data_IF_257674670113
#
_entry.id   IF_257674670113
#
_cell.length_a   1.000
_cell.length_b   1.000
_cell.length_c   1.000
_cell.angle_alpha   90.00
_cell.angle_beta   90.00
_cell.angle_gamma   90.00
#
_symmetry.space_group_name_H-M   'P 1'
#
loop_
_entity.id
_entity.type
_entity.pdbx_description
1 polymer ?
#
# COMPACT_ATOMS: atom_id res chain seq x y z
N UNK A 1 -9.33 8.59 26.68
CA UNK A 1 -8.34 7.47 26.36
C UNK A 1 -8.44 8.08 25.09
N UNK A 2 -7.32 8.08 24.22
CA UNK A 2 -7.02 8.40 22.73
C UNK A 2 -7.21 6.69 22.01
N UNK A 3 -8.41 7.13 21.45
CA UNK A 3 -8.39 5.72 20.50
C UNK A 3 -7.73 6.07 19.32
N UNK A 4 -6.38 6.36 19.47
CA UNK A 4 -5.85 6.00 17.74
C UNK A 4 -5.87 4.95 17.28
N UNK A 5 -7.36 4.26 16.61
CA UNK A 5 -7.55 3.05 15.97
C UNK A 5 -7.25 4.24 14.69
N UNK A 6 -6.18 4.02 13.58
CA UNK A 6 -6.08 4.34 12.48
C UNK A 6 -7.13 3.15 11.68
N UNK A 7 -8.03 3.56 11.13
CA UNK A 7 -9.04 2.70 10.81
C UNK A 7 -8.35 2.13 9.24
N UNK A 8 -7.84 0.74 9.75
CA UNK A 8 -7.57 -0.51 9.06
C UNK A 8 -8.81 -0.29 7.51
N UNK A 9 -8.24 0.08 6.63
CA UNK A 9 -8.87 -0.18 5.23
C UNK A 9 -9.53 -1.71 5.21
N UNK A 10 -10.71 -1.97 4.21
CA UNK A 10 -11.15 -3.28 4.28
C UNK A 10 -10.32 -3.60 3.26
N UNK A 11 -9.77 -4.85 3.10
CA UNK A 11 -8.68 -5.66 1.92
C UNK A 11 -9.92 -6.29 0.58
N UNK A 12 -9.50 -5.28 -0.42
CA UNK A 12 -10.23 -5.22 -1.55
C UNK A 12 -9.70 -6.35 -2.76
N UNK A 13 -8.56 -6.46 -2.78
CA UNK A 13 -8.01 -7.72 -3.41
C UNK A 13 -6.69 -7.08 -3.68
N UNK A 14 -6.59 -5.71 -3.68
CA UNK A 14 -5.50 -4.85 -4.93
C UNK A 14 -4.78 -3.37 -3.78
N UNK A 15 -5.08 -3.68 -2.71
CA UNK A 15 -4.91 -2.82 -1.63
C UNK A 15 -3.93 -3.59 -0.42
N UNK A 16 -3.43 -4.76 -0.88
CA UNK A 16 -2.80 -5.56 -0.07
C UNK A 16 -1.69 -5.42 0.69
N UNK A 17 -0.61 -4.17 0.16
CA UNK A 17 0.79 -3.50 0.42
C UNK A 17 0.09 -2.99 1.55
N UNK A 18 -0.96 -1.81 1.22
CA UNK A 18 -1.36 -0.45 2.30
C UNK A 18 -2.25 -1.31 3.57
N UNK A 19 -3.27 -2.57 3.16
CA UNK A 19 -3.87 -2.94 4.42
C UNK A 19 -2.85 -3.84 5.47
N UNK A 20 -1.91 -4.54 4.65
CA UNK A 20 -0.92 -5.08 5.81
C UNK A 20 -0.22 -4.40 6.57
N UNK A 21 0.26 -3.38 5.94
CA UNK A 21 0.21 -2.18 6.81
C UNK A 21 0.02 -1.61 8.02
N UNK A 22 -1.07 -0.99 7.67
CA UNK A 22 -2.22 -0.66 8.70
C UNK A 22 -2.47 -2.06 9.88
N UNK A 23 -2.60 -2.80 9.06
CA UNK A 23 -3.04 -4.36 9.78
C UNK A 23 -1.80 -4.56 10.77
N UNK A 24 -0.80 -4.60 10.40
CA UNK A 24 0.65 -4.46 11.42
C UNK A 24 1.24 -3.93 12.69
N UNK A 25 0.47 -2.15 12.08
CA UNK A 25 0.59 -1.47 13.22
C UNK A 25 -0.57 -1.59 14.50
N UNK A 26 -1.63 -2.08 14.06
CA UNK A 26 -2.84 -1.85 14.54
C UNK A 26 -3.14 -3.06 15.75
N UNK A 27 -2.35 -4.57 15.17
CA UNK A 27 -1.98 -5.23 15.82
C UNK A 27 -0.68 -5.25 16.80
N UNK A 28 0.56 -4.79 16.71
CA UNK A 28 1.55 -4.10 17.58
C UNK A 28 1.01 -3.46 18.75
N UNK A 29 -0.01 -2.30 18.30
CA UNK A 29 -0.32 -1.28 19.08
C UNK A 29 -1.50 -2.24 20.44
N UNK A 30 -1.96 -2.99 19.86
CA UNK A 30 -2.95 -3.99 20.46
C UNK A 30 -2.04 -4.85 21.07
N UNK A 31 -1.23 -5.53 21.52
CA UNK A 31 -0.55 -6.56 21.84
C UNK A 31 -0.66 -7.95 21.04
N UNK A 32 -1.22 -7.85 20.06
CA UNK A 32 -2.05 -9.18 19.30
C UNK A 32 -1.09 -9.89 18.22
N UNK A 33 0.49 -8.95 17.71
CA UNK A 33 1.04 -9.67 17.20
C UNK A 33 1.76 -11.27 17.78
N UNK A 34 1.80 -11.29 18.56
CA UNK A 34 2.69 -12.30 19.11
C UNK A 34 2.87 -13.33 18.96
N UNK A 35 1.72 -14.35 18.33
CA UNK A 35 1.33 -15.05 17.20
C UNK A 35 2.36 -15.29 15.69
N UNK A 36 2.09 -14.18 15.37
CA UNK A 36 2.94 -13.51 14.51
C UNK A 36 4.03 -13.18 14.15
N UNK A 37 4.67 -13.30 15.49
CA UNK A 37 6.28 -13.22 15.46
C UNK A 37 6.59 -14.40 16.20
N UNK A 38 5.93 -15.38 17.31
CA UNK A 38 6.66 -16.43 17.63
C UNK A 38 6.48 -17.74 16.94
N UNK A 39 6.80 -18.57 17.06
CA UNK A 39 6.44 -19.91 16.49
C UNK A 39 6.03 -20.82 18.16
N UNK A 40 4.76 -21.32 17.82
CA UNK A 40 4.24 -22.34 18.89
C UNK A 40 5.02 -22.96 19.69
N UNK A 41 4.90 -22.66 20.50
CA UNK A 41 5.97 -23.59 21.87
C UNK A 41 5.11 -25.13 21.96
N UNK A 42 5.95 -26.20 21.80
CA UNK A 42 5.73 -27.80 22.22
C UNK A 42 5.86 -27.40 23.61
N UNK A 43 4.90 -28.15 24.31
CA UNK A 43 4.83 -28.04 26.01
C UNK A 43 4.45 -30.02 26.06
N UNK A 44 5.40 -30.41 27.03
CA UNK A 44 5.87 -31.31 27.18
C UNK A 44 5.57 -31.93 29.34
N UNK A 45 5.21 -33.12 29.70
CA UNK A 45 4.93 -33.48 31.01
C UNK A 45 6.19 -32.12 31.52
N UNK A 46 7.29 -32.24 31.53
CA UNK A 46 8.19 -31.13 32.64
C UNK A 46 7.92 -29.81 32.69
N UNK A 47 7.36 -29.64 31.52
CA UNK A 47 7.20 -28.13 31.14
C UNK A 47 6.90 -27.13 32.27
N UNK A 48 7.39 -26.14 32.19
CA UNK A 48 7.24 -25.22 33.76
C UNK A 48 5.99 -24.22 33.43
N UNK A 49 5.85 -23.80 34.50
CA UNK A 49 4.73 -22.98 34.62
C UNK A 49 4.74 -21.63 33.71
N UNK A 50 5.70 -21.42 33.57
CA UNK A 50 5.89 -20.13 32.66
C UNK A 50 5.37 -20.36 31.63
N UNK A 51 6.10 -21.44 30.73
CA UNK A 51 5.95 -22.24 29.16
C UNK A 51 4.82 -22.33 29.35
N UNK A 52 3.54 -22.69 30.11
CA UNK A 52 2.12 -23.08 30.16
C UNK A 52 1.46 -21.20 30.16
N UNK A 53 1.89 -20.87 30.49
CA UNK A 53 1.40 -19.16 30.09
C UNK A 53 1.80 -18.71 29.08
N UNK A 54 3.02 -18.49 28.71
CA UNK A 54 3.45 -17.98 27.52
C UNK A 54 2.62 -18.73 26.39
N UNK A 55 2.57 -20.35 26.16
CA UNK A 55 1.30 -20.87 25.43
C UNK A 55 -0.03 -20.05 25.50
N UNK A 56 -0.48 -19.87 26.42
CA UNK A 56 -1.99 -19.39 26.57
C UNK A 56 -2.03 -17.86 25.77
N UNK A 57 -0.95 -17.07 26.36
CA UNK A 57 -0.80 -15.80 25.72
C UNK A 57 -0.76 -15.78 24.24
N UNK A 58 -0.01 -17.34 23.90
CA UNK A 58 0.19 -17.12 22.20
C UNK A 58 -1.23 -17.51 21.68
N UNK A 59 -1.79 -18.41 22.20
CA UNK A 59 -2.84 -18.96 21.57
C UNK A 59 -4.38 -17.90 21.99
N UNK A 60 -4.11 -17.08 22.91
CA UNK A 60 -5.29 -16.04 22.95
C UNK A 60 -4.47 -14.60 21.68
N UNK A 61 -3.01 -14.87 21.81
CA UNK A 61 -2.67 -13.37 20.53
C UNK A 61 -3.27 -14.50 19.39
N UNK A 62 -3.34 -15.26 18.96
CA UNK A 62 -3.29 -16.07 17.51
C UNK A 62 -4.86 -15.74 17.14
N UNK A 63 -6.15 -16.66 18.29
CA UNK A 63 -7.47 -16.38 18.08
C UNK A 63 -7.33 -14.57 17.60
N UNK A 64 -7.25 -13.92 18.33
CA UNK A 64 -7.44 -12.46 18.71
C UNK A 64 -7.01 -11.81 16.99
N UNK A 65 -6.15 -12.23 16.92
CA UNK A 65 -5.61 -11.61 15.63
C UNK A 65 -6.39 -12.11 14.53
N UNK A 66 -6.92 -13.57 14.55
CA UNK A 66 -7.60 -14.25 13.51
C UNK A 66 -8.69 -13.50 13.30
N UNK A 67 -9.31 -13.06 14.16
CA UNK A 67 -10.78 -12.52 14.30
C UNK A 67 -10.65 -11.09 13.76
N UNK A 68 -9.74 -9.84 13.63
CA UNK A 68 -9.04 -8.97 13.77
C UNK A 68 -8.90 -8.64 12.30
N UNK A 69 -8.18 -9.54 12.07
CA UNK A 69 -7.40 -9.95 10.06
C UNK A 69 -8.79 -10.00 9.57
N UNK A 70 -9.88 -11.32 9.58
CA UNK A 70 -11.09 -11.30 9.14
C UNK A 70 -12.10 -10.21 9.04
N UNK A 71 -12.23 -9.81 10.31
CA UNK A 71 -13.01 -8.26 10.45
C UNK A 71 -12.69 -7.47 9.01
N UNK A 72 -11.59 -7.48 8.67
CA UNK A 72 -10.82 -6.19 7.55
C UNK A 72 -10.66 -6.69 6.54
N UNK A 73 -11.10 -8.06 5.80
CA UNK A 73 -11.02 -8.62 4.85
C UNK A 73 -12.38 -8.40 4.17
N UNK A 74 -12.34 -8.31 2.50
CA UNK A 74 -13.84 -8.60 2.15
C UNK A 74 -14.26 -9.80 1.98
N UNK A 75 -15.79 -9.94 2.67
CA UNK A 75 -16.41 -11.45 2.72
C UNK A 75 -16.39 -12.13 1.55
N UNK A 76 -16.32 -12.13 0.30
CA UNK A 76 -16.04 -12.30 -1.18
C UNK A 76 -14.54 -13.05 -1.16
N UNK A 77 -13.55 -12.33 -0.34
CA UNK A 77 -12.20 -13.02 -0.43
C UNK A 77 -12.08 -13.83 0.67
N UNK A 78 -12.39 -14.03 2.03
CA UNK A 78 -12.70 -14.77 2.56
C UNK A 78 -13.37 -16.21 2.03
N UNK A 79 -14.48 -16.18 1.42
CA UNK A 79 -15.14 -17.46 0.60
C UNK A 79 -14.13 -18.77 -0.15
N UNK A 80 -12.91 -18.82 -0.22
CA UNK A 80 -12.05 -19.31 -0.93
C UNK A 80 -11.27 -19.25 0.00
N UNK A 81 -10.69 -19.26 1.30
CA UNK A 81 -9.65 -19.90 2.23
C UNK A 81 -9.70 -20.97 3.18
N UNK A 82 -9.10 -21.87 3.35
CA UNK A 82 -8.95 -22.63 4.05
C UNK A 82 -8.88 -22.25 5.35
N UNK A 83 -10.26 -22.73 6.60
CA UNK A 83 -10.26 -22.10 7.62
C UNK A 83 -9.35 -22.47 8.98
N UNK A 84 -8.53 -23.83 8.42
CA UNK A 84 -7.73 -24.44 8.92
C UNK A 84 -5.87 -23.75 9.29
N UNK A 85 -5.43 -23.75 10.15
CA UNK A 85 -4.39 -23.07 10.77
C UNK A 85 -4.00 -22.08 11.48
N UNK A 86 -2.78 -22.17 11.97
CA UNK A 86 -2.24 -20.33 12.77
C UNK A 86 -2.81 -19.22 11.55
N UNK A 87 -3.15 -18.29 12.82
CA UNK A 87 -3.20 -16.91 12.03
C UNK A 87 -2.16 -16.49 11.21
N UNK A 88 -1.24 -17.14 11.59
CA UNK A 88 -0.06 -16.45 10.81
C UNK A 88 0.23 -17.71 9.31
N UNK A 89 0.07 -18.93 9.45
CA UNK A 89 -0.20 -19.52 7.83
C UNK A 89 -1.57 -19.18 7.03
N UNK A 90 -2.47 -18.47 8.04
CA UNK A 90 -3.89 -17.61 7.04
C UNK A 90 -2.99 -16.01 6.59
N UNK A 91 -2.98 -15.16 6.93
CA UNK A 91 -1.66 -14.28 6.77
C UNK A 91 -1.15 -14.32 5.58
N UNK A 92 -0.06 -15.48 5.39
CA UNK A 92 0.45 -16.01 4.64
C UNK A 92 -0.25 -16.54 3.12
N UNK A 93 -1.23 -16.88 3.28
CA UNK A 93 -2.24 -17.65 2.22
C UNK A 93 -2.79 -16.20 1.79
N UNK A 94 -3.10 -15.46 2.71
CA UNK A 94 -3.73 -14.06 2.32
C UNK A 94 -2.31 -13.09 1.22
N UNK A 95 -1.42 -12.81 1.39
CA UNK A 95 -0.42 -12.50 0.79
C UNK A 95 0.11 -13.30 -0.43
N UNK A 96 0.46 -14.43 -0.67
CA UNK A 96 0.40 -15.41 -1.83
C UNK A 96 -0.79 -15.03 -2.94
N UNK A 97 -1.83 -14.91 -2.16
CA UNK A 97 -2.92 -14.40 -3.42
C UNK A 97 -2.97 -12.85 -3.77
N UNK A 98 -3.05 -11.97 -2.48
CA UNK A 98 -3.10 -10.58 -3.28
C UNK A 98 -2.00 -9.98 -3.41
N UNK A 99 -1.06 -9.92 -2.89
CA UNK A 99 0.24 -9.61 -2.89
C UNK A 99 0.65 -9.96 -4.44
N UNK A 100 0.36 -10.83 -4.96
CA UNK A 100 0.67 -10.82 -6.78
C UNK A 100 -0.46 -10.02 -7.43
N UNK A 101 -1.86 -9.31 -6.81
CA UNK A 101 -2.54 -8.76 -7.80
C UNK A 101 -2.32 -7.09 -7.38
N UNK A 102 -1.88 -6.92 -5.98
CA UNK A 102 -1.35 -5.70 -5.92
C UNK A 102 0.20 -5.38 -6.37
N UNK A 103 0.80 -5.88 -6.65
CA UNK A 103 2.31 -6.10 -7.10
C UNK A 103 1.75 -6.14 -8.99
N UNK A 104 0.48 -6.48 -9.53
CA UNK A 104 0.36 -6.48 -10.47
C UNK A 104 -0.49 -5.17 -11.11
N UNK A 105 -0.77 -4.37 -10.14
CA UNK A 105 -1.49 -3.53 -10.54
C UNK A 105 -0.76 -1.98 -10.45
N UNK A 106 0.18 -2.30 -9.33
CA UNK A 106 1.06 -1.24 -9.54
C UNK A 106 2.31 -1.50 -10.70
N UNK A 107 2.61 -2.29 -10.91
CA UNK A 107 2.99 -2.99 -12.47
C UNK A 107 2.48 -1.89 -13.16
N UNK A 108 1.58 -2.49 -13.86
CA UNK A 108 0.46 -1.24 -14.34
C UNK A 108 0.35 0.11 -14.30
N UNK A 109 -0.03 0.37 -13.37
CA UNK A 109 0.40 2.26 -12.87
C UNK A 109 1.59 2.35 -13.47
N UNK A 110 2.77 1.93 -13.07
CA UNK A 110 4.08 2.59 -13.05
C UNK A 110 4.37 2.30 -14.46
N UNK A 111 3.94 1.25 -15.33
CA UNK A 111 4.08 1.65 -16.59
C UNK A 111 3.08 2.40 -17.58
N UNK A 112 1.79 2.41 -16.83
CA UNK A 112 1.41 3.62 -17.47
C UNK A 112 1.61 4.95 -17.37
N UNK A 113 2.06 5.40 -16.09
CA UNK A 113 3.18 6.30 -15.88
C UNK A 113 4.35 6.65 -16.77
N UNK A 114 5.01 5.89 -16.92
CA UNK A 114 6.54 5.74 -17.77
C UNK A 114 6.15 6.45 -19.41
N UNK A 115 5.21 5.76 -19.35
CA UNK A 115 4.87 5.49 -21.45
C UNK A 115 3.57 6.63 -21.52
N UNK A 116 2.63 7.15 -21.02
CA UNK A 116 1.66 8.26 -20.63
C UNK A 116 2.74 9.40 -21.78
N UNK A 117 1.85 9.68 -22.46
CA UNK A 117 2.18 10.95 -23.88
C UNK A 117 1.06 11.80 -23.71
N UNK A 118 1.32 13.04 -24.07
CA UNK A 118 0.27 13.94 -24.27
C UNK A 118 -0.37 13.78 -25.96
N UNK A 119 -1.70 13.67 -25.71
CA UNK A 119 -1.82 13.40 -27.35
C UNK A 119 -2.08 14.20 -27.92
N UNK A 120 -2.32 15.92 -27.44
CA UNK A 120 -2.86 16.74 -28.29
C UNK A 120 -4.01 16.76 -28.28
N UNK A 121 -5.01 15.99 -26.99
CA UNK A 121 -6.42 15.72 -27.20
C UNK A 121 -6.46 16.87 -25.32
N UNK A 122 -7.62 17.58 -25.06
CA UNK A 122 -7.84 18.23 -23.88
C UNK A 122 -6.74 18.95 -23.48
N UNK A 123 -6.79 19.54 -22.23
CA UNK A 123 -5.77 20.22 -21.84
C UNK A 123 -4.44 20.01 -21.32
N UNK A 124 -3.45 20.74 -20.97
CA UNK A 124 -2.12 20.33 -20.28
C UNK A 124 -2.69 19.93 -19.16
N UNK A 125 -3.29 21.29 -18.51
CA UNK A 125 -3.82 20.55 -16.72
C UNK A 125 -4.52 19.71 -16.95
N UNK A 126 -5.59 18.99 -17.55
CA UNK A 126 -6.12 17.92 -17.43
C UNK A 126 -4.95 16.42 -17.69
N UNK A 127 -3.62 16.94 -18.81
CA UNK A 127 -2.68 15.16 -18.79
C UNK A 127 -2.03 15.69 -17.24
N UNK A 128 -1.87 16.43 -16.56
CA UNK A 128 -0.74 16.99 -15.59
C UNK A 128 -1.77 15.55 -14.00
N UNK A 129 -3.32 16.53 -14.31
CA UNK A 129 -4.32 15.41 -13.23
C UNK A 129 -3.91 14.00 -13.69
N UNK A 130 -4.14 13.75 -14.97
CA UNK A 130 -3.83 12.28 -14.92
C UNK A 130 -2.64 11.66 -14.35
N UNK A 131 -1.50 12.37 -14.86
CA UNK A 131 -0.23 11.73 -14.11
C UNK A 131 0.04 12.29 -12.19
N UNK A 132 -0.19 12.91 -12.17
CA UNK A 132 -0.89 13.01 -10.38
C UNK A 132 -1.54 11.68 -9.72
N UNK A 133 -2.88 12.06 -10.36
CA UNK A 133 -3.55 10.39 -10.33
C UNK A 133 -2.80 9.50 -10.05
N UNK A 134 -2.06 8.63 -11.32
CA UNK A 134 -0.92 7.34 -11.26
C UNK A 134 -0.24 7.68 -10.11
N UNK A 135 0.17 8.82 -9.53
CA UNK A 135 1.38 9.24 -8.17
C UNK A 135 0.91 8.63 -7.44
N UNK A 136 -0.39 9.43 -7.14
CA UNK A 136 -1.53 8.82 -5.95
C UNK A 136 -1.64 7.77 -5.76
N UNK A 137 -2.16 7.20 -6.61
CA UNK A 137 -2.23 5.65 -6.54
C UNK A 137 -0.75 4.83 -6.29
N UNK A 138 0.05 4.91 -7.28
CA UNK A 138 1.28 4.28 -6.55
C UNK A 138 2.00 4.31 -5.19
N UNK A 139 1.20 5.62 -4.49
CA UNK A 139 1.72 6.14 -3.23
C UNK A 139 1.02 5.35 -2.29
N UNK A 140 -0.05 4.84 -2.87
CA UNK A 140 -1.25 4.06 -1.99
C UNK A 140 -0.64 2.58 -1.98
N UNK A 141 0.10 1.87 -2.70
CA UNK A 141 0.77 0.76 -3.35
C UNK A 141 1.66 0.85 -2.23
N UNK A 142 2.34 1.99 -1.44
CA UNK A 142 3.53 2.20 -1.10
C UNK A 142 4.76 2.69 -2.08
N UNK A 143 5.00 2.73 -3.13
CA UNK A 143 5.55 3.13 -4.22
C UNK A 143 5.61 4.53 -4.14
N UNK A 144 6.25 5.45 -3.38
CA UNK A 144 6.74 6.76 -3.11
C UNK A 144 7.44 7.44 -4.31
N UNK A 145 6.73 8.11 -5.23
CA UNK A 145 7.84 8.85 -6.12
C UNK A 145 8.11 10.05 -5.94
N UNK A 146 9.07 10.62 -6.15
CA UNK A 146 9.84 11.66 -5.61
C UNK A 146 9.03 13.16 -6.52
N UNK A 147 8.51 14.09 -5.63
CA UNK A 147 8.14 15.16 -6.83
C UNK A 147 8.70 15.45 -7.92
N UNK A 148 10.20 15.77 -7.78
CA UNK A 148 10.86 16.48 -8.79
C UNK A 148 11.19 15.43 -9.89
N UNK A 149 10.92 14.05 -9.97
CA UNK A 149 10.53 13.26 -10.53
C UNK A 149 9.46 13.11 -11.46
N UNK A 150 8.46 13.45 -10.57
CA UNK A 150 7.23 13.37 -11.95
C UNK A 150 7.04 14.98 -12.47
N UNK A 151 7.72 15.91 -12.24
CA UNK A 151 7.46 16.86 -12.48
C UNK A 151 8.00 17.06 -14.10
N UNK A 152 9.62 16.32 -13.94
CA UNK A 152 10.31 16.38 -14.65
C UNK A 152 10.18 15.53 -15.77
N UNK A 153 9.23 14.36 -15.44
CA UNK A 153 8.99 13.11 -16.54
C UNK A 153 7.10 13.47 -17.10
N UNK A 154 6.91 14.81 -16.19
CA UNK A 154 5.41 15.18 -17.00
C UNK A 154 6.00 16.27 -18.10
N UNK A 155 6.90 17.18 -17.99
CA UNK A 155 7.92 17.90 -19.11
C UNK A 155 7.86 17.34 -19.90
N UNK A 156 8.78 16.09 -19.99
CA UNK A 156 9.35 15.31 -20.84
C UNK A 156 8.23 14.68 -21.45
N UNK A 157 6.90 14.67 -21.38
CA UNK A 157 6.14 13.87 -21.89
C UNK A 157 4.85 15.18 -22.40
N UNK A 158 5.53 16.42 -22.67
CA UNK A 158 4.47 17.16 -23.57
C UNK A 158 5.24 17.86 -24.81
N UNK A 159 4.80 18.28 -25.97
CA UNK A 159 5.45 18.09 -27.69
C UNK A 159 5.90 19.57 -27.01
N UNK A 160 7.37 19.21 -27.81
CA UNK A 160 8.40 20.08 -28.12
C UNK A 160 7.58 21.80 -27.75
N UNK A 161 6.58 22.03 -28.91
CA UNK A 161 6.16 23.05 -28.49
C UNK A 161 5.65 24.02 -27.42
N UNK A 162 5.28 23.19 -26.23
CA UNK A 162 5.08 23.33 -25.25
C UNK A 162 6.69 23.90 -24.24
N UNK A 163 7.53 22.88 -24.45
CA UNK A 163 8.69 23.17 -23.71
C UNK A 163 9.61 24.11 -24.08
N UNK A 164 9.76 24.81 -25.52
CA UNK A 164 9.92 26.28 -25.95
C UNK A 164 9.61 27.15 -24.92
N UNK A 165 8.07 27.56 -24.36
CA UNK A 165 7.92 28.26 -23.51
C UNK A 165 8.46 28.31 -22.15
N UNK A 166 9.28 27.50 -22.02
CA UNK A 166 10.09 27.32 -20.81
C UNK A 166 11.26 27.56 -20.91
N UNK A 167 11.98 27.28 -21.91
CA UNK A 167 13.58 28.04 -22.13
C UNK A 167 13.88 29.56 -21.96
N UNK A 168 12.57 30.27 -22.29
CA UNK A 168 12.12 31.65 -22.57
C UNK A 168 12.36 32.05 -20.88
N UNK A 169 12.13 31.78 -20.09
CA UNK A 169 11.90 32.32 -18.80
C UNK A 169 13.52 31.85 -18.29
N UNK A 170 14.49 31.11 -18.74
CA UNK A 170 15.35 31.04 -18.50
C UNK A 170 16.90 32.22 -18.67
N UNK A 171 16.49 32.73 -19.83
CA UNK A 171 17.09 33.94 -20.54
C UNK A 171 16.28 35.40 -20.13
N UNK A 172 17.01 35.74 -18.67
CA UNK A 172 16.41 37.15 -18.42
C UNK A 172 16.26 38.24 -19.63
N UNK A 173 15.34 38.36 -20.09
CA UNK A 173 15.01 39.64 -20.41
C UNK A 173 14.12 40.38 -20.44
N UNK A 174 13.95 41.54 -19.94
CA UNK A 174 12.74 42.26 -19.32
C UNK A 174 11.54 42.72 -20.67
N UNK A 175 10.46 43.34 -20.43
CA UNK A 175 9.05 43.51 -20.73
C UNK A 175 8.94 43.93 -22.06
N UNK A 176 9.12 43.37 -22.76
CA UNK A 176 7.76 44.39 -24.13
C UNK A 176 6.21 44.97 -24.03
N UNK A 177 6.56 45.81 -23.48
CA UNK A 177 5.15 46.68 -24.20
C UNK A 177 4.19 46.43 -25.10
N UNK A 178 2.67 46.11 -25.36
CA UNK A 178 2.12 46.46 -26.23
C UNK A 178 2.02 47.70 -26.54
N UNK A 179 2.18 48.59 -26.95
CA UNK A 179 1.83 49.38 -28.04
C UNK A 179 3.16 50.02 -28.99
#
# INVERSE_FOLDING_TARGET
MNNCSASIKILTGSNYSKWKQDLDFSLGIANLDLALRESKLTINADSTLEQKERLAQWERSDRLSLIAIKRTVSEHLLSGLLEKGTTKEFLTVLGERYQVSDNAESGCLMKQLTYIRYDNVGGVREFIMKMVHIQTKLKSHQIDLNEKFIVEHALNCLPADFTQILHVKESGQHPFCLM
#
